data_IF_105541779517
#
_entry.id   IF_105541779517
#
_cell.length_a   1.000
_cell.length_b   1.000
_cell.length_c   1.000
_cell.angle_alpha   90.00
_cell.angle_beta   90.00
_cell.angle_gamma   90.00
#
_symmetry.space_group_name_H-M   'P 1'
#
loop_
_entity.id
_entity.type
_entity.pdbx_description
1 polymer ?
#
# COMPACT_ATOMS: atom_id res chain seq x y z
N UNK A 1 -0.98 0.61 15.70
CA UNK A 1 -1.53 0.49 14.68
C UNK A 1 -1.52 1.39 13.33
N UNK A 2 -0.84 2.61 13.37
CA UNK A 2 -0.35 3.37 12.40
C UNK A 2 1.10 3.00 12.10
N UNK A 3 1.93 2.83 12.65
CA UNK A 3 3.13 1.71 12.03
C UNK A 3 3.15 0.46 11.12
N UNK A 4 2.48 -0.17 11.59
CA UNK A 4 1.84 -1.41 10.90
C UNK A 4 1.20 -1.13 9.41
N UNK A 5 0.16 -0.03 9.51
CA UNK A 5 -0.56 0.80 8.12
C UNK A 5 0.72 1.86 7.35
N UNK A 6 1.62 2.27 7.54
CA UNK A 6 2.60 3.37 7.45
C UNK A 6 3.54 2.01 6.72
N UNK A 7 3.98 0.90 7.38
CA UNK A 7 4.80 0.08 6.59
C UNK A 7 3.84 -0.69 5.65
N UNK A 8 3.31 -1.13 5.42
CA UNK A 8 1.97 -1.63 4.49
C UNK A 8 1.96 -0.52 3.08
N UNK A 9 1.74 0.76 3.57
CA UNK A 9 1.69 1.60 2.46
C UNK A 9 3.45 1.61 1.65
N UNK A 10 4.42 2.01 3.03
CA UNK A 10 5.75 2.47 2.68
C UNK A 10 6.24 0.79 1.51
N UNK A 11 6.13 0.04 2.05
CA UNK A 11 6.08 -1.46 1.19
C UNK A 11 5.37 -1.78 -0.34
N UNK A 12 4.07 -1.33 -0.52
CA UNK A 12 3.37 -0.82 -1.71
C UNK A 12 4.14 0.27 -2.71
N UNK A 13 4.34 1.51 -1.81
CA UNK A 13 4.90 2.09 -2.48
C UNK A 13 6.43 1.36 -3.40
N UNK A 14 7.10 1.00 -3.00
CA UNK A 14 8.75 0.34 -3.32
C UNK A 14 8.59 -0.50 -4.22
N UNK A 15 7.30 -1.47 -3.49
CA UNK A 15 7.16 -2.08 -5.08
C UNK A 15 6.06 -2.01 -6.72
N UNK A 16 5.29 -0.75 -6.32
CA UNK A 16 5.04 -0.18 -7.54
C UNK A 16 6.16 0.57 -8.03
N UNK A 17 7.50 0.95 -7.59
CA UNK A 17 8.55 1.79 -8.02
C UNK A 17 9.57 0.23 -9.11
N UNK A 18 9.56 -0.97 -8.00
CA UNK A 18 10.28 -2.16 -8.78
C UNK A 18 10.01 -2.43 -9.79
N UNK A 19 8.56 -2.73 -9.48
CA UNK A 19 7.81 -3.69 -10.57
C UNK A 19 7.12 -2.77 -11.50
N UNK A 20 6.60 -1.61 -11.67
CA UNK A 20 5.39 -0.91 -12.25
C UNK A 20 6.24 0.64 -12.61
N UNK A 21 7.73 0.85 -12.36
CA UNK A 21 8.42 2.24 -12.75
C UNK A 21 8.10 3.20 -12.30
N UNK A 22 6.88 3.25 -11.62
CA UNK A 22 6.50 4.49 -11.27
C UNK A 22 7.47 5.03 -9.95
N UNK A 23 7.72 6.51 -10.21
CA UNK A 23 8.60 7.08 -8.96
C UNK A 23 7.54 7.14 -7.73
N UNK A 24 8.41 7.54 -6.86
CA UNK A 24 8.13 7.11 -5.34
C UNK A 24 7.02 8.22 -5.14
N UNK A 25 6.97 9.04 -5.60
CA UNK A 25 6.29 10.56 -5.79
C UNK A 25 4.35 9.81 -6.33
N UNK A 26 4.84 9.38 -7.58
CA UNK A 26 3.84 8.92 -8.63
C UNK A 26 3.21 7.76 -7.75
N UNK A 27 3.84 6.86 -7.34
CA UNK A 27 3.06 5.96 -6.19
C UNK A 27 2.26 6.50 -4.91
N UNK A 28 3.13 7.33 -4.46
CA UNK A 28 2.79 7.34 -2.79
C UNK A 28 0.99 8.72 -3.94
N UNK A 29 0.91 9.29 -4.76
CA UNK A 29 -0.01 9.96 -4.84
C UNK A 29 -1.33 9.29 -5.34
N UNK A 30 -0.93 8.01 -6.20
CA UNK A 30 -1.76 6.83 -6.89
C UNK A 30 -2.22 6.27 -5.20
N UNK A 31 -1.30 6.09 -4.35
CA UNK A 31 -2.17 5.19 -3.19
C UNK A 31 -3.19 6.06 -2.69
N UNK A 32 -2.79 7.06 -2.25
CA UNK A 32 -3.78 8.69 -1.89
C UNK A 32 -5.34 8.18 -2.19
N UNK A 33 -5.08 7.94 -3.79
CA UNK A 33 -6.68 7.81 -4.61
C UNK A 33 -7.34 6.36 -4.28
N UNK A 34 -6.39 5.70 -4.76
CA UNK A 34 -7.08 4.36 -5.02
C UNK A 34 -6.43 3.20 -4.04
N UNK A 35 -5.79 3.26 -2.76
CA UNK A 35 -5.52 2.08 -1.90
C UNK A 35 -6.70 1.79 -1.21
N UNK A 36 -7.44 0.48 -0.77
CA UNK A 36 -7.94 0.31 0.31
C UNK A 36 -6.80 -0.27 1.06
N UNK A 37 -7.13 0.54 2.56
CA UNK A 37 -6.46 0.03 3.77
C UNK A 37 -7.70 -0.73 4.17
N UNK A 38 -6.82 -2.39 4.68
CA UNK A 38 -7.77 -2.75 5.85
C UNK A 38 -6.70 -3.09 7.09
N UNK A 39 -7.63 -2.66 8.43
CA UNK A 39 -7.28 -3.05 9.48
C UNK A 39 -7.24 -4.67 9.59
N UNK A 40 -6.53 -5.61 9.62
CA UNK A 40 -6.50 -7.35 9.54
C UNK A 40 -6.89 -7.92 11.29
N UNK A 41 -5.92 -7.18 12.17
CA UNK A 41 -6.37 -7.88 14.04
C UNK A 41 -5.39 -6.22 14.63
N UNK A 42 -5.73 -6.48 15.76
CA UNK A 42 -5.27 -5.22 16.52
C UNK A 42 -5.03 -6.04 17.86
N UNK A 43 -5.24 -7.41 17.97
CA UNK A 43 -5.30 -8.18 19.50
C UNK A 43 -4.51 -8.70 19.45
N UNK A 44 -3.13 -8.92 18.88
CA UNK A 44 -1.78 -9.41 19.25
C UNK A 44 -1.10 -8.17 19.65
N UNK A 45 0.02 -8.56 19.78
CA UNK A 45 1.35 -7.83 20.58
C UNK A 45 1.76 -6.60 19.35
N UNK A 46 1.80 -7.87 18.42
CA UNK A 46 1.73 -6.70 16.90
C UNK A 46 0.82 -6.60 16.19
N UNK A 47 0.40 -5.45 15.11
CA UNK A 47 -0.85 -5.32 14.84
C UNK A 47 -0.66 -5.72 13.27
N UNK A 48 -1.41 -6.14 12.51
CA UNK A 48 -1.44 -6.33 11.11
C UNK A 48 -2.46 -5.76 10.45
N UNK A 49 -1.86 -4.60 9.22
CA UNK A 49 -2.82 -3.49 8.36
C UNK A 49 -2.19 -3.97 6.80
N UNK A 50 -3.19 -4.25 5.75
CA UNK A 50 -3.13 -4.73 4.22
C UNK A 50 -3.89 -3.54 3.73
N UNK A 51 -2.70 -2.95 2.49
CA UNK A 51 -2.37 -2.02 1.27
C UNK A 51 -2.67 -3.30 0.55
N UNK A 52 -4.32 -2.31 -0.14
CA UNK A 52 -4.51 -3.17 -1.48
C UNK A 52 -4.76 -2.22 -2.60
N UNK A 53 -4.59 -2.70 -3.89
CA UNK A 53 -5.35 -1.57 -5.21
C UNK A 53 -5.90 -2.80 -5.62
N UNK A 54 -7.01 -2.47 -6.62
CA UNK A 54 -7.45 -3.31 -7.62
C UNK A 54 -6.46 -3.65 -8.67
N UNK A 55 -6.60 -4.31 -8.74
CA UNK A 55 -5.63 -5.22 -10.53
C UNK A 55 -6.02 -4.47 -11.68
N UNK A 56 -7.41 -4.43 -11.83
CA UNK A 56 -7.49 -3.50 -12.71
C UNK A 56 -7.14 -2.19 -13.11
N UNK A 57 -6.49 -1.54 -12.18
CA UNK A 57 -5.83 -0.30 -12.08
C UNK A 57 -4.44 -0.74 -12.14
N UNK A 58 -3.68 -1.96 -11.53
CA UNK A 58 -2.21 -2.06 -11.68
C UNK A 58 -1.95 -2.43 -13.33
N UNK A 59 -3.06 -3.23 -14.04
CA UNK A 59 -3.25 -3.66 -15.22
C UNK A 59 -2.97 -2.73 -16.58
N UNK A 60 -3.49 -1.45 -15.88
CA UNK A 60 -3.22 -0.34 -16.17
C UNK A 60 -2.30 0.61 -16.17
N UNK A 61 -1.05 -0.21 -15.39
CA UNK A 61 0.58 0.81 -15.56
C UNK A 61 0.79 0.26 -16.31
#
# INVERSE_FOLDING_TARGET
LEDAMRTAFQEMVYWLNADYGLSYEEAYMLLGQVAEARCTQMVNPKYSYICKISKDVLNQL
#
